data_IF_250058493281
#
_entry.id   IF_250058493281
#
_cell.length_a   1.000
_cell.length_b   1.000
_cell.length_c   1.000
_cell.angle_alpha   90.00
_cell.angle_beta   90.00
_cell.angle_gamma   90.00
#
_symmetry.space_group_name_H-M   'P 1'
#
loop_
_entity.id
_entity.type
_entity.pdbx_description
1 polymer ?
#
# COMPACT_ATOMS: atom_id res chain seq x y z
N UNK A 1 -52.29 33.72 -20.00
CA UNK A 1 -52.20 34.20 -21.19
C UNK A 1 -50.73 34.42 -21.56
N UNK A 2 -50.48 33.53 -22.09
CA UNK A 2 -48.53 33.61 -22.47
C UNK A 2 -47.60 34.12 -22.28
N UNK A 3 -46.60 33.51 -22.00
CA UNK A 3 -45.00 34.14 -21.63
C UNK A 3 -44.01 32.98 -21.84
N UNK A 4 -44.01 32.96 -23.30
CA UNK A 4 -42.82 32.31 -23.86
C UNK A 4 -41.48 33.08 -24.12
N UNK A 5 -40.46 32.59 -23.21
CA UNK A 5 -39.26 32.93 -24.03
C UNK A 5 -38.09 31.73 -24.06
N UNK A 6 -37.92 31.50 -25.38
CA UNK A 6 -36.87 31.46 -26.25
C UNK A 6 -35.84 30.81 -25.68
N UNK A 7 -35.43 29.39 -25.65
CA UNK A 7 -33.84 29.13 -25.98
C UNK A 7 -33.53 29.57 -27.70
N UNK A 8 -32.07 29.54 -27.15
CA UNK A 8 -31.38 30.00 -28.67
C UNK A 8 -30.53 29.29 -28.70
N UNK A 9 -30.45 28.69 -29.80
CA UNK A 9 -28.98 27.49 -30.05
C UNK A 9 -27.76 28.85 -30.65
N UNK A 10 -26.82 28.59 -30.56
CA UNK A 10 -25.29 29.50 -30.97
C UNK A 10 -24.65 27.82 -31.49
N UNK A 11 -24.26 27.67 -32.57
CA UNK A 11 -23.07 26.72 -32.73
C UNK A 11 -22.13 27.15 -33.68
N UNK A 12 -20.75 26.64 -33.53
CA UNK A 12 -19.80 26.67 -34.31
C UNK A 12 -18.64 28.19 -34.68
N UNK A 13 -17.61 28.47 -34.35
CA UNK A 13 -16.85 28.49 -35.38
C UNK A 13 -15.02 28.04 -35.19
N UNK A 14 -14.53 27.11 -35.82
CA UNK A 14 -13.50 27.24 -36.18
C UNK A 14 -12.22 28.06 -36.00
N UNK A 15 -11.37 27.41 -35.92
CA UNK A 15 -10.33 26.37 -35.99
C UNK A 15 -9.00 26.30 -36.19
N UNK A 16 -7.77 24.88 -36.24
CA UNK A 16 -6.60 25.31 -36.35
C UNK A 16 -5.81 25.19 -35.13
N UNK A 17 -4.44 24.56 -34.44
CA UNK A 17 -3.74 23.75 -35.29
C UNK A 17 -3.27 22.95 -34.65
N UNK A 18 -2.99 20.98 -35.11
CA UNK A 18 -2.60 20.65 -34.94
C UNK A 18 -0.88 20.41 -34.66
N UNK A 19 -0.46 20.31 -33.67
CA UNK A 19 1.31 19.71 -33.65
C UNK A 19 1.47 18.57 -32.74
N UNK A 20 2.30 17.46 -33.02
CA UNK A 20 2.37 16.19 -33.22
C UNK A 20 3.12 15.72 -32.17
N UNK A 21 2.57 14.34 -31.95
CA UNK A 21 3.54 13.17 -31.32
C UNK A 21 4.65 13.11 -30.23
N UNK A 22 4.32 12.92 -29.12
CA UNK A 22 5.15 12.68 -28.49
C UNK A 22 4.74 11.10 -27.19
N UNK A 23 5.29 9.83 -28.16
CA UNK A 23 5.34 8.93 -26.97
C UNK A 23 4.01 8.65 -26.28
N UNK A 24 2.75 7.56 -27.16
CA UNK A 24 2.32 6.77 -26.75
C UNK A 24 2.95 5.51 -25.93
N UNK A 25 2.83 5.55 -24.42
CA UNK A 25 2.78 4.22 -23.94
C UNK A 25 1.64 3.74 -23.62
N UNK A 26 0.58 3.68 -24.78
CA UNK A 26 -0.61 3.37 -25.06
C UNK A 26 0.00 1.95 -26.20
N UNK A 27 0.68 0.93 -25.43
CA UNK A 27 0.63 -0.49 -25.93
C UNK A 27 -0.53 -1.41 -25.39
N UNK A 28 -0.96 -1.21 -24.63
CA UNK A 28 -1.41 -2.56 -23.89
C UNK A 28 -2.64 -2.76 -24.27
N UNK A 29 -3.18 -4.12 -24.73
CA UNK A 29 -3.81 -4.81 -25.02
C UNK A 29 -5.33 -4.65 -24.06
N UNK A 30 -6.32 -4.56 -24.52
CA UNK A 30 -7.36 -5.02 -23.26
C UNK A 30 -7.16 -5.92 -22.54
N UNK A 31 -6.53 -5.63 -21.60
CA UNK A 31 -6.26 -6.81 -20.41
C UNK A 31 -7.59 -7.23 -19.71
N UNK A 32 -7.83 -8.20 -19.79
CA UNK A 32 -8.32 -8.88 -19.00
C UNK A 32 -7.72 -9.15 -17.96
N UNK A 33 -8.53 -8.38 -16.67
CA UNK A 33 -7.91 -8.49 -15.29
C UNK A 33 -6.61 -9.70 -15.46
N UNK A 34 -5.43 -9.45 -14.96
CA UNK A 34 -4.11 -10.06 -15.42
C UNK A 34 -3.68 -11.31 -14.30
N UNK A 35 -4.49 -12.16 -14.44
CA UNK A 35 -4.51 -13.27 -13.18
C UNK A 35 -3.27 -13.67 -12.28
N UNK A 36 -2.98 -13.40 -11.64
CA UNK A 36 -2.32 -14.00 -10.54
C UNK A 36 -2.29 -15.34 -11.30
N UNK A 37 -0.85 -16.09 -11.47
CA UNK A 37 -1.02 -17.60 -12.14
C UNK A 37 -1.35 -18.81 -11.63
N UNK A 38 -1.87 -19.57 -11.97
CA UNK A 38 -2.30 -20.94 -11.02
C UNK A 38 -1.17 -21.43 -10.62
N UNK A 39 -1.04 -20.80 -9.24
CA UNK A 39 0.16 -21.46 -8.36
C UNK A 39 0.44 -20.65 -7.01
N UNK A 40 0.33 -19.50 -6.40
CA UNK A 40 0.43 -19.16 -5.08
C UNK A 40 -0.51 -18.43 -4.82
N UNK A 41 -1.67 -19.26 -3.27
CA UNK A 41 -2.48 -18.99 -2.96
C UNK A 41 -2.23 -18.63 -1.78
N UNK A 42 -1.67 -16.89 -1.32
CA UNK A 42 -1.57 -16.43 -0.35
C UNK A 42 -1.75 -16.90 1.12
N UNK A 43 -3.11 -17.61 1.10
CA UNK A 43 -4.04 -18.46 2.11
C UNK A 43 -3.07 -19.05 2.17
N UNK A 44 -2.98 -20.11 1.05
CA UNK A 44 -1.62 -21.50 1.45
C UNK A 44 -0.70 -21.14 1.86
N UNK A 45 0.33 -20.04 1.26
CA UNK A 45 1.39 -20.07 1.50
C UNK A 45 1.57 -19.16 3.25
N UNK A 46 0.61 -18.34 3.72
CA UNK A 46 1.02 -18.52 5.30
C UNK A 46 0.81 -19.74 5.72
N UNK A 47 -0.36 -20.60 5.67
CA UNK A 47 0.12 -21.73 6.19
C UNK A 47 1.36 -22.38 6.41
N UNK A 48 1.39 -22.61 5.12
CA UNK A 48 2.73 -23.29 5.14
C UNK A 48 3.87 -22.55 5.82
N UNK A 49 3.85 -21.31 5.62
CA UNK A 49 5.09 -20.30 6.43
C UNK A 49 5.15 -20.53 8.17
N UNK A 50 3.64 -20.88 8.83
CA UNK A 50 3.06 -21.11 9.54
C UNK A 50 2.97 -19.56 10.39
N UNK A 51 2.74 -18.75 9.47
CA UNK A 51 2.49 -17.26 10.14
C UNK A 51 0.63 -17.14 10.34
N UNK A 52 0.38 -16.83 11.12
CA UNK A 52 -0.80 -16.46 11.96
C UNK A 52 -0.77 -14.82 11.59
N UNK A 53 -1.70 -14.49 11.05
CA UNK A 53 -2.33 -12.95 10.57
C UNK A 53 -2.62 -12.48 12.09
N UNK A 54 -2.31 -11.54 12.42
CA UNK A 54 -2.75 -10.36 13.75
C UNK A 54 -4.62 -9.80 13.37
N UNK A 55 -5.43 -9.69 13.70
CA UNK A 55 -6.59 -9.22 14.00
C UNK A 55 -6.24 -7.66 13.11
N UNK A 56 -7.55 -7.49 12.02
CA UNK A 56 -7.49 -5.96 11.45
C UNK A 56 -7.32 -5.00 12.81
N UNK A 57 -7.08 -3.97 12.11
CA UNK A 57 -6.52 -2.81 13.14
C UNK A 57 -8.38 -2.40 13.11
N UNK A 58 -8.47 -1.53 14.44
CA UNK A 58 -9.81 -1.06 14.40
C UNK A 58 -9.80 0.21 13.71
N UNK A 59 -10.57 0.68 13.01
CA UNK A 59 -11.24 1.95 12.33
C UNK A 59 -11.29 3.21 13.10
N UNK A 60 -11.45 3.96 13.39
CA UNK A 60 -11.53 5.15 14.01
C UNK A 60 -12.90 6.11 13.21
N UNK A 61 -13.73 6.98 13.60
CA UNK A 61 -14.73 7.79 13.40
C UNK A 61 -14.61 8.38 12.38
N UNK A 62 -13.38 9.27 12.30
CA UNK A 62 -12.69 10.15 11.13
C UNK A 62 -11.73 9.72 10.17
N UNK A 63 -11.35 8.32 10.44
CA UNK A 63 -10.60 7.34 9.29
C UNK A 63 -10.66 6.00 9.27
N UNK A 64 -10.44 5.52 8.19
CA UNK A 64 -10.13 4.02 8.27
C UNK A 64 -8.87 3.48 7.68
N UNK A 65 -8.26 2.03 8.18
CA UNK A 65 -7.23 1.55 8.09
C UNK A 65 -7.19 1.09 6.58
N UNK A 66 -7.93 0.72 5.80
CA UNK A 66 -8.05 0.24 4.47
C UNK A 66 -9.27 0.64 3.89
N UNK A 67 -9.35 1.46 2.47
CA UNK A 67 -10.25 1.63 1.68
C UNK A 67 -10.51 1.23 0.33
N UNK A 68 -11.23 0.30 -0.21
CA UNK A 68 -11.31 -0.41 -1.39
C UNK A 68 -11.86 0.56 -2.20
N UNK A 69 -11.49 1.20 -3.64
CA UNK A 69 -11.76 1.98 -4.62
C UNK A 69 -11.40 1.40 -5.77
N UNK A 70 -12.54 0.73 -6.51
CA UNK A 70 -12.54 0.09 -7.55
C UNK A 70 -11.40 -1.34 -6.97
N UNK A 71 -10.62 -1.60 -8.10
CA UNK A 71 -9.82 -2.55 -7.88
C UNK A 71 -8.66 -2.07 -7.02
N UNK A 72 -8.31 -0.72 -6.51
CA UNK A 72 -7.33 -0.48 -5.76
C UNK A 72 -7.83 -0.62 -3.79
N UNK A 73 -7.05 -0.82 -3.39
CA UNK A 73 -6.83 -0.94 -1.62
C UNK A 73 -6.14 -0.03 -1.40
N UNK A 74 -6.64 0.84 -0.94
CA UNK A 74 -5.50 1.90 0.08
C UNK A 74 -5.30 1.68 1.25
N UNK A 75 -4.19 1.47 1.72
CA UNK A 75 -3.83 1.30 2.95
C UNK A 75 -3.41 2.53 3.84
N UNK A 76 -3.91 2.92 5.01
CA UNK A 76 -3.27 4.10 5.58
C UNK A 76 -2.28 3.38 6.21
N UNK A 77 -1.77 4.76 6.98
CA UNK A 77 -0.50 4.12 7.90
C UNK A 77 -0.36 2.99 8.95
N UNK A 78 0.43 2.01 9.11
CA UNK A 78 0.54 1.01 9.81
C UNK A 78 2.04 0.84 10.25
N UNK A 79 2.22 0.43 11.74
CA UNK A 79 3.27 0.39 12.28
C UNK A 79 3.49 -0.70 13.10
N UNK A 80 4.76 -1.12 14.31
CA UNK A 80 4.34 -1.94 14.73
C UNK A 80 3.78 -1.67 16.02
N UNK A 81 2.41 -1.24 15.87
CA UNK A 81 1.22 -1.36 17.01
C UNK A 81 0.38 -2.75 17.06
N UNK A 82 0.35 -2.74 18.35
CA UNK A 82 -0.54 -4.32 18.77
C UNK A 82 -2.28 -3.34 18.19
N UNK A 83 -2.94 -3.91 16.94
CA UNK A 83 -4.38 -3.52 16.51
C UNK A 83 -5.27 -3.27 17.74
N UNK A 84 -5.12 -3.79 19.02
CA UNK A 84 -6.42 -3.67 19.95
C UNK A 84 -6.37 -3.33 20.86
N UNK A 85 -4.87 -3.07 21.32
CA UNK A 85 -4.09 -2.27 22.61
C UNK A 85 -3.38 -1.10 22.17
N UNK A 86 -3.35 -0.45 20.51
CA UNK A 86 -2.86 0.57 20.48
C UNK A 86 -1.65 0.76 20.74
N UNK A 87 -0.51 -0.22 21.23
CA UNK A 87 0.69 -0.67 22.00
C UNK A 87 1.48 -0.70 21.22
N UNK A 88 2.64 0.14 20.62
CA UNK A 88 4.02 -0.16 20.06
C UNK A 88 4.53 -1.63 20.66
N UNK A 89 4.75 -2.42 20.17
CA UNK A 89 5.78 -3.45 20.13
C UNK A 89 7.18 -3.26 20.33
N UNK A 90 7.81 -2.13 19.96
CA UNK A 90 8.98 -1.55 20.14
C UNK A 90 8.64 -0.17 19.55
N UNK A 91 10.14 0.52 19.95
CA UNK A 91 9.76 1.87 20.15
C UNK A 91 11.54 2.43 20.39
N UNK A 92 11.74 3.40 19.30
CA UNK A 92 13.16 4.17 19.27
C UNK A 92 13.74 4.75 17.72
N UNK A 93 14.48 5.29 17.90
CA UNK A 93 15.23 5.75 16.47
C UNK A 93 16.65 4.61 15.90
N UNK A 94 16.36 4.74 14.34
CA UNK A 94 17.35 3.93 13.95
C UNK A 94 18.59 4.87 13.75
N UNK A 95 19.62 3.97 14.03
CA UNK A 95 20.99 4.68 14.49
C UNK A 95 20.98 5.31 16.00
N UNK A 96 20.32 5.09 16.59
CA UNK A 96 20.94 5.77 18.30
C UNK A 96 19.84 4.20 18.79
N UNK A 97 19.02 4.14 19.20
CA UNK A 97 18.40 2.93 20.46
C UNK A 97 18.15 1.64 19.47
N UNK A 98 17.48 1.90 18.19
CA UNK A 98 17.74 0.40 17.03
C UNK A 98 18.62 0.39 16.33
N UNK A 99 19.12 -0.97 15.87
CA UNK A 99 19.84 -1.04 14.90
C UNK A 99 19.14 -0.99 13.73
N UNK A 100 19.50 -1.67 12.22
CA UNK A 100 18.73 -1.86 11.12
C UNK A 100 18.06 -3.20 11.33
N UNK A 101 18.54 -4.10 11.99
CA UNK A 101 17.56 -5.77 12.17
C UNK A 101 15.97 -5.44 12.99
N UNK A 102 16.51 -4.00 13.31
CA UNK A 102 15.17 -3.86 14.93
C UNK A 102 14.10 -3.29 13.82
N UNK A 103 14.83 -2.36 12.62
CA UNK A 103 13.82 -1.65 12.25
C UNK A 103 13.06 -2.91 11.29
N UNK A 104 14.21 -3.65 10.58
CA UNK A 104 13.57 -4.80 9.40
C UNK A 104 12.91 -5.61 9.79
N UNK A 105 13.01 -6.18 11.08
CA UNK A 105 12.12 -7.08 12.14
C UNK A 105 10.63 -6.59 12.18
N UNK A 106 10.65 -4.97 12.77
CA UNK A 106 9.41 -4.57 12.85
C UNK A 106 9.01 -4.13 11.69
N UNK A 107 8.75 -3.52 10.25
CA UNK A 107 9.11 -4.01 8.98
C UNK A 107 8.53 -4.90 8.56
N UNK A 108 8.68 -6.00 9.22
CA UNK A 108 7.78 -7.16 8.93
C UNK A 108 6.66 -7.76 9.09
N UNK A 109 6.79 -7.42 11.08
CA UNK A 109 5.95 -6.91 11.48
C UNK A 109 5.01 -6.65 10.84
N UNK A 110 5.02 -5.00 11.07
CA UNK A 110 4.10 -3.83 10.29
C UNK A 110 3.79 -4.23 9.05
N UNK A 111 4.13 -4.90 8.43
CA UNK A 111 3.77 -5.75 7.09
C UNK A 111 2.54 -6.79 7.60
N UNK A 112 2.85 -7.69 8.74
CA UNK A 112 1.75 -8.66 8.98
C UNK A 112 0.03 -7.73 9.44
N UNK A 113 0.32 -6.94 9.92
CA UNK A 113 -0.51 -6.14 10.64
C UNK A 113 -1.06 -5.25 8.89
N UNK A 114 -0.57 -5.45 8.08
CA UNK A 114 -0.94 -4.41 6.84
C UNK A 114 -2.17 -5.68 6.08
N UNK A 115 -1.32 -6.94 6.61
CA UNK A 115 -2.02 -8.29 5.88
C UNK A 115 -3.43 -8.83 6.71
N UNK A 116 -3.24 -8.71 7.66
CA UNK A 116 -4.38 -8.91 8.80
C UNK A 116 -5.52 -7.69 8.36
N UNK A 117 -5.16 -6.24 8.31
CA UNK A 117 -6.03 -4.87 7.73
C UNK A 117 -6.82 -5.16 6.34
N UNK A 118 -5.72 -5.80 5.79
CA UNK A 118 -6.14 -6.22 4.09
C UNK A 118 -7.23 -6.89 4.47
N UNK A 119 -7.12 -7.95 4.67
CA UNK A 119 -7.44 -9.38 4.81
C UNK A 119 -9.30 -9.41 5.33
N UNK A 120 -9.18 -8.47 6.61
CA UNK A 120 -10.49 -7.93 7.16
C UNK A 120 -11.27 -6.87 5.92
N UNK A 121 -10.72 -6.03 4.99
CA UNK A 121 -11.47 -5.33 4.08
C UNK A 121 -11.36 -5.98 2.90
N UNK A 122 -10.90 -7.25 2.45
CA UNK A 122 -11.53 -7.93 0.66
C UNK A 122 -11.79 -9.34 1.52
N UNK A 123 -11.78 -9.88 2.77
CA UNK A 123 -12.00 -10.73 2.91
C UNK A 123 -11.05 -12.14 3.23
N UNK A 124 -10.83 -12.11 1.57
CA UNK A 124 -9.09 -13.25 1.14
C UNK A 124 -8.35 -12.52 1.02
N UNK A 125 -6.98 -13.07 1.21
CA UNK A 125 -5.61 -12.57 0.48
C UNK A 125 -5.38 -12.85 -1.34
N UNK A 126 -6.33 -14.07 -1.25
CA UNK A 126 -5.84 -14.70 -2.69
C UNK A 126 -6.54 -13.99 -3.94
N UNK A 127 -7.63 -12.61 -3.06
CA UNK A 127 -7.88 -11.56 -4.23
C UNK A 127 -6.77 -10.65 -4.78
N UNK A 128 -5.80 -10.47 -3.57
CA UNK A 128 -4.55 -9.94 -4.48
C UNK A 128 -4.14 -10.18 -5.63
N UNK A 129 -4.20 -9.36 -6.78
CA UNK A 129 -3.40 -9.41 -7.99
C UNK A 129 -1.65 -8.28 -7.67
N UNK A 130 -1.88 -7.79 -6.86
CA UNK A 130 -0.44 -7.06 -6.53
C UNK A 130 -0.20 -5.96 -5.72
N UNK A 131 0.79 -6.16 -5.10
CA UNK A 131 0.94 -4.58 -4.03
C UNK A 131 1.85 -4.02 -5.40
N UNK A 132 1.15 -2.82 -5.58
CA UNK A 132 1.45 -1.66 -6.59
C UNK A 132 2.50 -0.87 -6.03
N UNK A 133 2.16 0.14 -4.73
CA UNK A 133 3.20 0.72 -4.53
C UNK A 133 3.21 0.37 -2.46
N UNK A 134 4.84 0.74 -2.59
CA UNK A 134 4.25 1.02 -0.80
C UNK A 134 5.41 2.06 -0.26
N UNK A 135 5.20 2.88 1.09
CA UNK A 135 5.76 4.14 1.33
C UNK A 135 6.02 3.50 2.74
N UNK A 136 7.32 3.93 3.10
CA UNK A 136 8.13 3.28 4.12
C UNK A 136 8.88 4.72 4.94
N UNK A 137 8.08 5.15 6.03
CA UNK A 137 8.65 5.82 7.29
C UNK A 137 9.29 5.11 7.89
N UNK A 138 10.71 5.41 7.97
CA UNK A 138 11.59 5.31 9.27
C UNK A 138 11.82 6.40 10.47
N UNK A 139 12.13 6.13 11.72
CA UNK A 139 12.53 6.72 12.37
C UNK A 139 13.73 7.22 12.64
N UNK A 140 14.37 7.66 12.06
CA UNK A 140 15.73 8.05 12.14
C UNK A 140 16.67 9.13 12.95
N UNK A 141 17.49 8.66 13.69
CA UNK A 141 18.62 8.92 14.33
C UNK A 141 19.60 10.28 13.09
N UNK A 142 19.96 11.17 13.33
CA UNK A 142 20.72 11.90 12.91
C UNK A 142 21.97 11.06 12.06
N UNK A 143 22.02 11.06 11.08
CA UNK A 143 23.38 9.96 10.26
C UNK A 143 22.95 8.74 9.59
N UNK A 144 21.71 8.20 10.26
CA UNK A 144 21.52 7.20 9.68
C UNK A 144 20.91 7.05 8.20
N UNK A 145 20.98 6.56 7.05
CA UNK A 145 21.64 6.43 5.73
C UNK A 145 20.78 5.31 5.54
N UNK A 146 20.59 3.92 5.80
CA UNK A 146 20.44 3.19 5.46
C UNK A 146 18.65 2.66 5.37
N UNK A 147 17.62 3.64 5.65
CA UNK A 147 16.21 2.84 5.45
C UNK A 147 15.94 2.41 4.25
N UNK A 148 16.07 2.75 3.33
CA UNK A 148 15.79 1.24 2.31
C UNK A 148 16.28 -0.22 2.57
N UNK A 149 17.17 -0.72 3.28
CA UNK A 149 17.62 -1.95 4.02
C UNK A 149 16.47 -1.93 4.99
N UNK A 150 15.92 -0.75 6.03
CA UNK A 150 15.28 -1.27 7.10
C UNK A 150 13.47 -1.94 6.08
N UNK A 151 12.87 -0.98 5.04
CA UNK A 151 12.02 -1.36 4.19
C UNK A 151 12.04 -2.90 3.61
N UNK A 152 13.04 -3.40 3.76
CA UNK A 152 13.19 -5.15 2.82
C UNK A 152 12.52 -5.46 3.69
N UNK A 153 12.38 -5.94 5.31
CA UNK A 153 11.43 -6.65 6.16
C UNK A 153 10.58 -6.82 5.92
N UNK A 154 9.65 -5.40 5.36
CA UNK A 154 8.16 -5.68 4.66
C UNK A 154 8.27 -6.24 3.37
N UNK A 155 9.68 -5.68 2.12
CA UNK A 155 9.05 -6.34 0.85
C UNK A 155 9.55 -7.32 0.85
N UNK A 156 10.54 -8.15 1.37
CA UNK A 156 10.72 -9.78 1.42
C UNK A 156 9.42 -10.51 2.15
N UNK A 157 8.53 -10.09 3.16
CA UNK A 157 7.25 -10.61 3.73
C UNK A 157 6.63 -10.76 2.31
N UNK A 158 6.42 -9.50 1.00
CA UNK A 158 5.29 -9.68 0.71
C UNK A 158 6.01 -10.89 -0.58
N UNK A 159 7.34 -10.36 -0.59
CA UNK A 159 7.72 -11.46 -2.04
C UNK A 159 7.57 -13.29 -1.12
N UNK A 160 7.47 -13.06 0.15
CA UNK A 160 7.11 -14.42 0.89
C UNK A 160 6.09 -14.87 0.63
N UNK A 161 5.19 -14.36 0.90
CA UNK A 161 3.69 -14.33 0.64
C UNK A 161 2.84 -14.55 -0.73
N UNK A 162 3.42 -13.39 -1.38
CA UNK A 162 2.55 -13.54 -2.66
C UNK A 162 3.77 -13.62 -3.68
N UNK A 163 4.99 -14.20 -3.57
CA UNK A 163 5.64 -14.50 -4.84
C UNK A 163 6.80 -13.34 -6.02
N UNK A 164 7.33 -13.53 -6.51
CA UNK A 164 8.14 -13.38 -7.36
C UNK A 164 7.37 -11.92 -8.23
N UNK A 165 5.77 -12.22 -8.50
CA UNK A 165 5.04 -11.60 -9.44
C UNK A 165 4.97 -10.32 -8.39
N UNK A 166 5.31 -9.77 -6.99
CA UNK A 166 4.79 -9.01 -6.05
C UNK A 166 5.97 -7.96 -6.06
N UNK A 167 7.09 -8.03 -6.92
CA UNK A 167 7.79 -7.00 -6.53
C UNK A 167 7.39 -5.75 -7.38
N UNK A 168 6.78 -4.97 -6.12
CA UNK A 168 6.70 -3.73 -5.89
C UNK A 168 7.59 -2.52 -6.34
N UNK A 169 7.32 -1.53 -6.52
CA UNK A 169 7.58 0.07 -6.28
C UNK A 169 7.49 0.49 -4.77
N UNK A 170 8.70 1.25 -4.29
CA UNK A 170 8.70 1.56 -2.93
C UNK A 170 8.97 2.67 -2.87
N UNK A 171 9.01 3.67 -1.85
CA UNK A 171 9.92 4.56 -1.15
C UNK A 171 10.11 4.63 0.63
N UNK A 172 11.93 4.39 1.02
CA UNK A 172 11.88 4.56 1.75
C UNK A 172 12.58 5.86 2.40
N UNK A 173 12.06 6.34 2.95
CA UNK A 173 12.37 7.75 3.36
C UNK A 173 12.71 7.98 4.92
N UNK A 174 13.79 8.33 5.53
CA UNK A 174 13.80 8.70 7.19
C UNK A 174 13.07 10.15 7.28
N UNK A 175 12.61 9.71 8.44
CA UNK A 175 11.57 11.18 9.25
C UNK A 175 12.31 10.87 10.90
N UNK A 176 12.00 12.58 11.04
CA UNK A 176 12.83 12.88 12.16
C UNK A 176 11.91 12.50 13.53
N UNK A 177 10.36 11.90 13.68
CA UNK A 177 9.89 11.67 14.37
C UNK A 177 8.47 10.81 13.64
N UNK A 178 7.53 9.50 14.29
CA UNK A 178 6.68 9.04 14.22
C UNK A 178 5.65 8.52 15.07
N UNK A 179 4.57 8.91 15.09
CA UNK A 179 3.56 8.53 16.18
C UNK A 179 4.15 7.31 17.31
N UNK A 180 4.01 7.97 18.57
CA UNK A 180 4.38 6.72 19.86
C UNK A 180 5.73 6.42 19.52
N UNK A 181 6.49 7.36 19.12
CA UNK A 181 8.02 6.57 18.73
C UNK A 181 8.13 5.25 18.42
N UNK A 182 7.73 4.90 17.54
CA UNK A 182 8.09 3.70 16.75
C UNK A 182 8.85 3.82 15.69
N UNK A 183 9.52 2.41 15.53
CA UNK A 183 10.66 2.74 14.23
C UNK A 183 10.30 3.06 12.81
N UNK A 184 9.08 2.85 12.78
CA UNK A 184 8.61 2.35 11.11
C UNK A 184 7.05 2.64 11.05
N UNK A 185 6.72 3.40 9.91
CA UNK A 185 5.07 3.35 9.47
C UNK A 185 5.07 3.38 8.19
N UNK A 186 3.99 2.59 7.65
CA UNK A 186 4.26 1.75 6.22
C UNK A 186 2.63 2.07 5.77
N UNK A 187 2.67 2.55 4.64
CA UNK A 187 1.54 2.74 4.03
C UNK A 187 1.64 2.28 2.48
N UNK A 188 0.70 1.52 1.96
CA UNK A 188 0.58 0.51 0.79
C UNK A 188 -0.47 0.83 0.50
N UNK A 189 -0.64 0.36 -1.57
CA UNK A 189 -1.45 0.19 -2.00
C UNK A 189 -1.20 -1.41 -2.58
N UNK A 190 -2.71 -1.89 -3.09
CA UNK A 190 -2.52 -3.24 -3.54
C UNK A 190 -4.06 -2.86 -4.80
N UNK A 191 -3.72 -3.66 -5.59
CA UNK A 191 -4.61 -4.25 -6.23
C UNK A 191 -5.22 -5.56 -6.57
N UNK A 192 -6.30 -5.63 -6.53
CA UNK A 192 -7.38 -6.69 -5.93
C UNK A 192 -8.29 -6.85 -6.94
N UNK A 193 -8.93 -8.20 -7.38
CA UNK A 193 -9.81 -8.62 -7.99
C UNK A 193 -10.92 -8.52 -7.53
N UNK A 194 -12.14 -7.97 -8.24
CA UNK A 194 -13.99 -7.97 -8.26
C UNK A 194 -13.94 -9.22 -7.42
#
# INVERSE_FOLDING_TARGET
MLHEQKQVIARSCCGRRLLPDSRRCFGAPSMSVGTCPPGVMPEARLRELGIVLPPAWIDKPNRVRALRSGIHVHMSGHGPIEPLTDTPTIIGKLGRELSEAHGSAAARETGLYILGTLKGCIGSLDWVVRVVHAIGFINCAPGFNTPSLVLNGFSDLMLEVFGEIDRHTRSAIGVAELYRDIPIEIEALFEVRD
#
